data_IF_649562208383
#
_entry.id   IF_649562208383
#
_cell.length_a   1.000
_cell.length_b   1.000
_cell.length_c   1.000
_cell.angle_alpha   90.00
_cell.angle_beta   90.00
_cell.angle_gamma   90.00
#
_symmetry.space_group_name_H-M   'P 1'
#
loop_
_entity.id
_entity.type
_entity.pdbx_description
1 polymer ?
#
# COMPACT_ATOMS: atom_id res chain seq x y z
N UNK A 1 -19.52 -15.89 -1.35
CA UNK A 1 -18.68 -15.05 -0.80
C UNK A 1 -17.11 -15.49 -1.39
N UNK A 2 -16.64 -16.42 -1.42
CA UNK A 2 -15.02 -16.65 -1.07
C UNK A 2 -14.42 -16.48 -2.04
N UNK A 3 -14.88 -17.13 -3.20
CA UNK A 3 -14.22 -16.93 -4.53
C UNK A 3 -14.03 -15.73 -5.13
N UNK A 4 -15.17 -14.85 -5.51
CA UNK A 4 -15.12 -13.20 -5.70
C UNK A 4 -13.96 -12.49 -5.22
N UNK A 5 -14.67 -12.86 -3.60
CA UNK A 5 -13.68 -11.57 -3.05
C UNK A 5 -12.24 -11.96 -3.20
N UNK A 6 -12.14 -13.39 -2.80
CA UNK A 6 -10.48 -13.78 -3.20
C UNK A 6 -10.15 -13.32 -4.98
N UNK A 7 -11.02 -13.81 -5.95
CA UNK A 7 -10.54 -13.33 -7.09
C UNK A 7 -10.36 -11.67 -7.24
N UNK A 8 -11.30 -10.48 -6.42
CA UNK A 8 -10.95 -9.25 -7.11
C UNK A 8 -9.56 -8.97 -6.05
N UNK A 9 -9.78 -9.68 -4.53
CA UNK A 9 -8.23 -9.22 -3.86
C UNK A 9 -7.05 -9.44 -4.79
N UNK A 10 -6.98 -10.39 -5.36
CA UNK A 10 -5.78 -10.94 -6.17
C UNK A 10 -5.55 -10.70 -7.05
N UNK A 11 -6.75 -9.89 -8.31
CA UNK A 11 -6.80 -9.20 -9.25
C UNK A 11 -6.24 -7.88 -9.01
N UNK A 12 -6.66 -7.36 -7.76
CA UNK A 12 -6.22 -5.92 -6.85
C UNK A 12 -4.85 -6.14 -6.99
N UNK A 13 -4.25 -6.79 -6.32
CA UNK A 13 -2.66 -7.06 -5.91
C UNK A 13 -2.05 -7.14 -7.23
N UNK A 14 -2.56 -7.87 -8.59
CA UNK A 14 -1.83 -8.08 -9.80
C UNK A 14 -1.60 -6.80 -10.71
N UNK A 15 -2.94 -5.91 -10.36
CA UNK A 15 -3.16 -4.78 -11.11
C UNK A 15 -2.09 -3.74 -10.20
N UNK A 16 -2.05 -3.66 -9.33
CA UNK A 16 -1.41 -2.40 -8.64
C UNK A 16 0.37 -2.77 -8.50
N UNK A 17 0.48 -3.87 -8.89
CA UNK A 17 2.04 -4.81 -8.92
C UNK A 17 2.37 -4.26 -10.12
N UNK A 18 1.71 -4.27 -11.36
CA UNK A 18 2.12 -3.46 -12.72
C UNK A 18 2.36 -2.26 -12.94
N UNK A 19 1.19 -1.69 -11.98
CA UNK A 19 1.58 -0.01 -11.95
C UNK A 19 2.93 0.29 -11.48
N UNK A 20 2.94 -0.30 -10.32
CA UNK A 20 4.00 0.05 -9.46
C UNK A 20 5.52 -0.77 -10.35
N UNK A 21 5.33 -1.18 -10.93
CA UNK A 21 6.15 -2.09 -11.76
C UNK A 21 6.50 -0.80 -13.10
N UNK A 22 5.57 -0.12 -13.65
CA UNK A 22 5.33 0.68 -14.98
C UNK A 22 6.31 1.77 -14.43
N UNK A 23 6.32 2.56 -12.82
CA UNK A 23 7.08 3.31 -12.38
C UNK A 23 8.22 3.14 -12.09
N UNK A 24 8.76 2.07 -11.96
CA UNK A 24 10.10 1.40 -12.15
C UNK A 24 10.64 0.89 -10.83
N UNK A 25 9.88 0.52 -10.03
CA UNK A 25 9.97 -0.23 -8.62
C UNK A 25 9.84 -1.61 -8.77
N UNK A 26 10.59 -2.55 -8.34
CA UNK A 26 10.34 -3.80 -8.30
C UNK A 26 9.56 -4.68 -7.31
N UNK A 27 8.37 -4.25 -7.39
CA UNK A 27 7.31 -4.56 -6.56
C UNK A 27 5.95 -6.24 -7.06
N UNK A 28 6.74 -7.07 -6.71
CA UNK A 28 6.01 -8.24 -6.51
C UNK A 28 4.67 -8.75 -5.54
N UNK A 29 3.59 -8.91 -6.47
CA UNK A 29 2.20 -9.65 -5.62
C UNK A 29 3.17 -11.04 -5.09
N UNK A 30 2.60 -11.55 -3.44
CA UNK A 30 2.94 -12.62 -2.95
C UNK A 30 2.47 -13.67 -3.62
N UNK A 31 3.04 -14.66 -3.19
CA UNK A 31 2.38 -16.05 -3.23
C UNK A 31 0.79 -16.38 -3.50
N UNK A 32 -0.22 -16.69 -3.79
CA UNK A 32 -1.06 -17.08 -3.72
C UNK A 32 -1.60 -17.77 -2.66
N UNK A 33 -0.66 -18.56 -2.38
CA UNK A 33 -0.73 -19.95 -1.20
C UNK A 33 0.14 -19.62 -0.12
N UNK A 34 0.54 -18.98 0.42
CA UNK A 34 1.56 -18.24 1.61
C UNK A 34 1.12 -18.23 2.85
N UNK A 35 -0.47 -17.86 2.72
CA UNK A 35 -1.33 -18.05 4.14
C UNK A 35 -0.72 -16.82 5.08
N UNK A 36 -0.13 -15.79 4.38
CA UNK A 36 0.11 -14.61 5.33
C UNK A 36 1.42 -14.75 5.48
N UNK A 37 2.42 -15.75 5.29
CA UNK A 37 3.90 -15.89 5.64
C UNK A 37 4.57 -14.89 5.03
N UNK A 38 4.09 -14.30 4.28
CA UNK A 38 4.90 -13.21 3.04
C UNK A 38 3.63 -11.82 3.10
N UNK A 39 3.82 -10.56 2.66
CA UNK A 39 3.02 -9.82 2.40
C UNK A 39 2.63 -10.07 0.66
N UNK A 40 1.24 -9.59 1.10
CA UNK A 40 0.71 -9.82 -0.21
C UNK A 40 1.31 -9.13 -1.57
N UNK A 41 1.72 -7.81 -1.31
CA UNK A 41 2.73 -6.75 -1.81
C UNK A 41 3.99 -6.39 -1.52
N UNK A 42 4.88 -6.21 -1.92
CA UNK A 42 6.38 -6.13 -1.71
C UNK A 42 7.29 -5.83 -2.63
N UNK A 43 8.37 -5.01 -2.42
CA UNK A 43 9.41 -4.30 -3.21
C UNK A 43 9.02 -2.98 -3.29
N UNK A 44 8.33 -1.92 -2.63
CA UNK A 44 8.66 -0.99 -2.74
C UNK A 44 8.83 -0.36 -1.29
N UNK A 45 10.63 0.30 -1.63
CA UNK A 45 11.35 0.30 -0.53
C UNK A 45 10.64 1.92 0.46
N UNK A 46 11.04 1.28 1.95
CA UNK A 46 9.79 2.15 2.98
C UNK A 46 8.48 1.82 3.11
N UNK A 47 7.86 1.27 2.36
CA UNK A 47 6.25 1.28 2.47
C UNK A 47 6.02 -0.12 2.35
N UNK A 48 5.37 -0.32 3.58
CA UNK A 48 4.51 -1.75 3.24
C UNK A 48 3.17 -1.30 2.84
N UNK A 49 2.71 -2.10 1.18
CA UNK A 49 1.62 -2.10 1.08
C UNK A 49 0.69 -3.21 1.51
N UNK A 50 -0.58 -2.15 1.89
CA UNK A 50 -1.97 -2.93 2.28
C UNK A 50 -2.89 -2.84 1.23
N UNK A 51 -3.26 -3.64 0.25
CA UNK A 51 -4.07 -3.55 -0.94
C UNK A 51 -5.47 -4.17 -1.14
N UNK A 52 -6.45 -3.18 -0.92
CA UNK A 52 -7.52 -2.97 -1.25
C UNK A 52 -8.40 -2.66 -2.33
N UNK A 53 -9.09 -4.02 -3.28
CA UNK A 53 -9.66 -3.58 -4.12
C UNK A 53 -11.29 -3.88 -3.42
N UNK A 54 -11.60 -3.11 -3.69
CA UNK A 54 -13.52 -3.26 -3.13
C UNK A 54 -14.14 -1.89 -3.31
N UNK A 55 -15.77 -2.66 -3.16
CA UNK A 55 -16.39 -1.36 -3.73
C UNK A 55 -16.98 -0.62 -1.74
N UNK A 56 -16.95 -1.10 -0.98
CA UNK A 56 -17.18 -0.57 0.28
C UNK A 56 -15.38 -0.02 1.26
N UNK A 57 -15.69 1.13 1.31
CA UNK A 57 -14.62 1.79 2.44
C UNK A 57 -14.36 1.19 3.32
N UNK A 58 -13.49 0.75 3.97
CA UNK A 58 -13.18 0.30 5.68
C UNK A 58 -11.84 1.16 6.03
N UNK A 59 -11.46 2.81 5.93
CA UNK A 59 -10.46 3.04 6.10
C UNK A 59 -9.81 2.78 7.34
N UNK A 60 -10.75 3.33 8.28
CA UNK A 60 -9.85 3.04 9.83
C UNK A 60 -9.57 1.45 10.13
N UNK A 61 -10.45 0.44 9.37
CA UNK A 61 -9.96 -1.06 9.78
C UNK A 61 -8.57 -1.56 8.74
N UNK A 62 -9.07 -1.08 7.41
CA UNK A 62 -7.89 -1.19 6.69
C UNK A 62 -6.47 -0.92 7.64
N UNK A 63 -6.59 0.48 7.07
CA UNK A 63 -5.08 0.95 8.09
C UNK A 63 -4.64 0.54 9.53
N UNK A 64 -5.42 -0.02 10.58
CA UNK A 64 -5.55 -0.88 11.72
C UNK A 64 -4.17 -2.13 11.17
N UNK A 65 -5.30 -2.78 10.16
CA UNK A 65 -4.48 -3.92 9.25
C UNK A 65 -3.12 -3.42 8.94
N UNK A 66 -3.42 -2.68 8.24
CA UNK A 66 -1.69 -2.41 7.73
C UNK A 66 -0.33 -2.15 8.74
N UNK A 67 -0.87 -1.65 10.12
CA UNK A 67 0.06 -0.99 11.22
C UNK A 67 0.61 -2.45 11.43
N UNK A 68 -0.60 -3.62 12.20
CA UNK A 68 -0.15 -4.57 12.29
C UNK A 68 0.83 -5.52 11.56
N UNK A 69 0.28 -5.36 9.86
CA UNK A 69 1.07 -6.17 9.02
C UNK A 69 2.34 -5.75 8.79
N UNK A 70 2.91 -4.19 8.69
CA UNK A 70 4.07 -3.69 8.55
C UNK A 70 4.88 -4.16 9.63
N UNK A 71 4.37 -4.25 11.29
CA UNK A 71 4.95 -4.36 12.40
C UNK A 71 5.59 -6.17 12.24
N UNK A 72 4.71 -6.94 11.82
CA UNK A 72 5.15 -8.22 11.54
C UNK A 72 6.07 -8.41 10.19
N UNK A 73 5.84 -7.79 9.20
CA UNK A 73 7.12 -7.98 8.22
C UNK A 73 8.36 -7.35 8.66
N UNK A 74 8.00 -6.11 9.00
CA UNK A 74 8.83 -5.40 9.10
C UNK A 74 9.49 -4.84 7.81
N UNK A 75 8.36 -4.49 7.24
CA UNK A 75 8.43 -4.24 5.53
C UNK A 75 8.48 -1.86 5.08
N UNK A 76 8.11 -1.34 6.24
CA UNK A 76 7.75 -0.45 6.29
C UNK A 76 6.74 0.78 6.62
N UNK A 77 6.67 1.67 6.25
CA UNK A 77 5.43 2.49 7.14
C UNK A 77 4.64 1.94 6.21
N UNK A 78 3.38 1.60 6.96
CA UNK A 78 1.82 1.47 6.62
C UNK A 78 1.42 2.14 5.42
N UNK A 79 0.90 1.50 4.93
CA UNK A 79 -0.19 2.33 3.37
C UNK A 79 -0.67 1.76 3.13
N UNK A 80 -2.25 1.93 2.93
CA UNK A 80 -3.72 1.05 2.33
C UNK A 80 -3.52 2.22 0.76
N UNK A 81 -3.14 1.10 -0.08
CA UNK A 81 -3.28 1.49 -1.75
C UNK A 81 -4.82 0.75 -2.06
N UNK A 82 -5.50 1.45 -2.39
CA UNK A 82 -6.82 1.12 -2.51
C UNK A 82 -7.61 1.81 -3.77
N UNK A 83 -9.00 1.13 -4.10
CA UNK A 83 -9.53 1.30 -5.49
C UNK A 83 -10.66 0.99 -5.48
N UNK A 84 -11.97 1.51 -5.69
CA UNK A 84 -12.87 0.79 -6.03
C UNK A 84 -13.29 1.13 -7.84
N UNK A 85 -14.25 -0.15 -8.11
CA UNK A 85 -14.66 0.27 -9.70
C UNK A 85 -14.70 1.71 -10.12
N UNK A 86 -13.84 2.01 -11.12
CA UNK A 86 -14.24 2.97 -11.94
C UNK A 86 -13.62 3.86 -11.38
N UNK A 87 -12.62 4.15 -10.25
CA UNK A 87 -12.26 5.04 -9.82
C UNK A 87 -10.48 4.66 -9.44
N UNK A 88 -9.95 6.09 -9.56
CA UNK A 88 -8.03 5.79 -9.70
C UNK A 88 -8.11 5.30 -8.03
N UNK A 89 -6.81 4.12 -8.38
CA UNK A 89 -6.10 4.23 -7.00
C UNK A 89 -5.81 5.12 -5.88
N UNK A 90 -5.53 5.03 -4.40
CA UNK A 90 -5.53 6.05 -4.02
C UNK A 90 -5.09 5.36 -2.85
N UNK A 91 -3.96 6.26 -1.97
CA UNK A 91 -3.07 5.98 -0.71
C UNK A 91 -3.56 6.48 0.21
N UNK A 92 -3.81 5.77 1.28
CA UNK A 92 -3.92 6.31 2.66
C UNK A 92 -2.87 6.04 3.49
N UNK A 93 -2.49 6.79 3.95
CA UNK A 93 -1.40 6.47 4.97
C UNK A 93 -1.26 7.66 6.53
N UNK A 94 -0.20 7.59 7.36
CA UNK A 94 0.00 8.28 8.72
C UNK A 94 0.40 9.29 7.79
N UNK A 95 -0.25 10.94 8.68
CA UNK A 95 0.55 12.00 7.84
C UNK A 95 2.04 12.40 8.34
N UNK A 96 2.72 11.63 9.99
CA UNK A 96 3.95 11.40 9.75
C UNK A 96 4.25 10.69 8.81
N UNK A 97 3.89 9.49 8.44
CA UNK A 97 5.08 8.92 7.42
C UNK A 97 5.02 9.34 6.33
N UNK A 98 3.47 9.70 5.79
CA UNK A 98 3.84 10.86 4.05
C UNK A 98 4.84 11.70 4.08
N UNK A 99 4.69 12.69 5.18
CA UNK A 99 5.87 14.19 5.55
C UNK A 99 7.23 13.49 5.56
N UNK A 100 7.46 12.59 6.26
CA UNK A 100 9.17 12.10 6.07
C UNK A 100 9.13 11.38 4.59
N UNK A 101 8.19 10.94 3.44
CA UNK A 101 8.34 10.80 2.24
C UNK A 101 8.45 12.27 1.37
N UNK A 102 7.84 12.90 1.70
CA UNK A 102 7.67 14.08 1.23
C UNK A 102 8.90 14.59 1.44
N UNK A 103 9.86 15.32 3.02
CA UNK A 103 10.59 15.76 2.65
C UNK A 103 11.91 15.32 2.68
N UNK A 104 11.81 13.95 1.68
CA UNK A 104 12.71 13.36 1.82
C UNK A 104 13.04 13.77 -0.15
N UNK A 105 11.86 13.76 -0.57
CA UNK A 105 11.49 13.73 -2.19
C UNK A 105 12.07 15.32 -2.32
N UNK A 106 11.64 16.10 -1.38
CA UNK A 106 12.22 17.73 -1.66
C UNK A 106 13.06 18.20 -0.92
N UNK A 107 14.09 17.28 -0.16
CA UNK A 107 15.02 17.95 0.59
C UNK A 107 15.85 19.32 0.14
N UNK A 108 15.77 20.00 -1.55
CA UNK A 108 16.30 21.04 -1.64
C UNK A 108 15.64 21.96 -1.36
N UNK A 109 14.12 22.03 -0.92
CA UNK A 109 12.86 22.80 -1.17
C UNK A 109 12.49 22.62 0.58
N UNK A 110 13.33 23.32 1.46
CA UNK A 110 12.80 23.14 2.87
C UNK A 110 11.71 23.89 3.24
N UNK A 111 10.97 23.22 4.19
CA UNK A 111 9.99 24.71 4.30
C UNK A 111 10.34 25.44 5.08
N UNK A 112 9.63 26.71 4.73
CA UNK A 112 10.05 28.05 5.22
C UNK A 112 9.89 27.74 6.81
N UNK A 113 10.72 28.65 7.43
CA UNK A 113 10.51 28.89 9.11
C UNK A 113 9.57 29.22 9.29
N UNK A 114 8.95 28.79 10.22
CA UNK A 114 7.09 29.34 11.17
C UNK A 114 7.84 30.25 12.14
N UNK A 115 8.00 31.22 11.98
CA UNK A 115 8.14 31.86 13.43
C UNK A 115 6.78 32.27 14.10
#
# INVERSE_FOLDING_TARGET
MGRMSQRKGRSGELELSRILQSHGYPVEAGRAKSHGEVPDLSGLPGVHIECKRTETLRLTEWMAQAERDAQRFNDGAPAVFFRRSRSPWCVVMKLEDWMAIYQNSFSSCKPKEVH
#
